data_IF_095009268979
#
_entry.id   IF_095009268979
#
_cell.length_a   1.000
_cell.length_b   1.000
_cell.length_c   1.000
_cell.angle_alpha   90.00
_cell.angle_beta   90.00
_cell.angle_gamma   90.00
#
_symmetry.space_group_name_H-M   'P 1'
#
loop_
_entity.id
_entity.type
_entity.pdbx_description
1 polymer ?
#
# COMPACT_ATOMS: atom_id res chain seq x y z
N UNK A 1 13.47 25.41 11.56
CA UNK A 1 14.68 25.57 9.93
C UNK A 1 14.88 23.90 9.57
N UNK A 2 13.93 23.66 8.23
CA UNK A 2 14.07 22.17 7.51
C UNK A 2 16.14 22.46 7.27
N UNK A 3 16.86 21.02 7.11
CA UNK A 3 17.17 20.68 6.39
C UNK A 3 17.67 21.10 5.15
N UNK A 4 18.69 21.83 4.79
CA UNK A 4 18.86 22.15 3.41
C UNK A 4 18.93 20.61 2.26
N UNK A 5 18.10 21.23 0.77
CA UNK A 5 18.37 19.81 -0.08
C UNK A 5 19.52 19.00 -0.64
N UNK A 6 20.64 20.03 -0.04
CA UNK A 6 22.26 19.24 -0.07
C UNK A 6 22.78 18.42 1.21
N UNK A 7 21.99 19.05 2.47
CA UNK A 7 22.38 18.19 3.20
C UNK A 7 21.26 16.68 3.23
N UNK A 8 20.33 16.85 3.07
CA UNK A 8 19.65 15.39 3.02
C UNK A 8 19.43 14.95 1.89
N UNK A 9 20.50 14.98 0.69
CA UNK A 9 21.31 14.75 -0.27
C UNK A 9 22.62 13.79 0.40
N UNK A 10 23.06 14.62 1.34
CA UNK A 10 24.31 13.74 1.76
C UNK A 10 23.86 12.51 2.68
N UNK A 11 22.65 13.29 3.50
CA UNK A 11 22.47 12.12 4.68
C UNK A 11 21.56 10.78 3.72
N UNK A 12 21.17 11.09 2.57
CA UNK A 12 21.03 10.04 1.84
C UNK A 12 22.20 8.92 1.22
N UNK A 13 22.70 9.48 1.10
CA UNK A 13 24.00 8.97 0.30
C UNK A 13 24.40 8.28 1.26
N UNK A 14 25.23 8.82 2.05
CA UNK A 14 25.54 8.38 3.99
C UNK A 14 24.64 6.98 4.14
N UNK A 15 23.50 7.24 4.27
CA UNK A 15 22.37 5.66 4.41
C UNK A 15 22.61 4.95 3.38
N UNK A 16 22.40 5.07 1.89
CA UNK A 16 22.85 4.52 1.13
C UNK A 16 24.20 3.25 1.27
N UNK A 17 25.00 4.13 1.19
CA UNK A 17 26.49 2.88 1.67
C UNK A 17 26.38 2.67 2.77
N UNK A 18 25.56 2.76 3.75
CA UNK A 18 25.30 1.94 5.45
C UNK A 18 24.42 0.77 5.09
N UNK A 19 23.68 0.94 3.72
CA UNK A 19 22.29 0.22 3.52
C UNK A 19 21.32 0.30 4.49
N UNK A 20 21.00 1.31 4.68
CA UNK A 20 20.17 2.13 5.44
C UNK A 20 18.98 2.48 4.58
N UNK A 21 18.13 1.92 4.42
CA UNK A 21 16.42 2.00 3.68
C UNK A 21 16.29 3.40 4.20
N UNK A 22 16.14 4.49 2.57
CA UNK A 22 15.30 5.80 2.75
C UNK A 22 13.43 5.54 2.62
N UNK A 23 12.75 5.91 4.07
CA UNK A 23 11.50 6.29 3.69
C UNK A 23 11.10 7.76 3.36
N UNK A 24 10.45 8.12 2.17
CA UNK A 24 10.17 9.31 1.95
C UNK A 24 8.68 9.77 1.85
N UNK A 25 7.82 10.84 2.17
CA UNK A 25 6.92 11.04 1.47
C UNK A 25 6.42 11.81 0.57
N UNK A 26 6.11 11.49 -0.47
CA UNK A 26 5.49 12.29 -1.40
C UNK A 26 6.78 12.19 -2.70
N UNK A 27 5.90 12.38 -3.79
CA UNK A 27 6.89 11.91 -5.50
C UNK A 27 7.96 12.99 -5.58
N UNK A 28 8.10 14.01 -4.97
CA UNK A 28 9.34 15.20 -4.81
C UNK A 28 10.88 14.74 -4.59
N UNK A 29 10.69 13.54 -3.87
CA UNK A 29 11.68 12.93 -3.47
C UNK A 29 12.37 12.03 -4.62
N UNK A 30 11.57 11.72 -5.78
CA UNK A 30 12.00 11.19 -6.63
C UNK A 30 12.92 11.42 -7.20
N UNK A 31 13.23 12.54 -8.00
CA UNK A 31 15.10 12.83 -8.02
C UNK A 31 15.68 12.83 -7.35
N UNK A 32 15.35 13.50 -5.77
CA UNK A 32 16.73 13.10 -5.03
C UNK A 32 17.35 11.80 -4.45
N UNK A 33 16.48 10.71 -4.74
CA UNK A 33 16.19 9.22 -5.06
C UNK A 33 17.37 8.70 -6.10
N UNK A 34 17.22 9.69 -7.33
CA UNK A 34 17.63 9.58 -8.74
C UNK A 34 18.99 9.64 -8.53
N UNK A 35 19.26 10.91 -8.11
CA UNK A 35 20.69 11.49 -7.49
C UNK A 35 21.36 10.47 -6.87
N UNK A 36 20.88 10.20 -6.09
CA UNK A 36 21.60 9.08 -4.90
C UNK A 36 21.65 8.16 -5.52
N UNK A 37 21.39 7.34 -6.25
CA UNK A 37 20.77 5.93 -7.10
C UNK A 37 22.45 5.93 -8.58
N UNK A 38 22.39 7.24 -8.69
CA UNK A 38 23.60 7.66 -9.23
C UNK A 38 25.15 7.50 -9.25
N UNK A 39 25.15 7.95 -7.58
CA UNK A 39 26.16 7.90 -7.04
C UNK A 39 26.50 6.49 -6.21
N UNK A 40 25.47 6.14 -5.35
CA UNK A 40 25.20 4.26 -4.89
C UNK A 40 23.85 4.28 -5.23
N UNK A 41 23.85 2.97 -5.99
CA UNK A 41 22.95 2.33 -6.08
C UNK A 41 21.95 1.71 -5.24
N UNK A 42 21.08 1.85 -5.41
CA UNK A 42 19.72 1.87 -3.81
C UNK A 42 18.87 0.22 -4.41
N UNK A 43 19.15 -0.34 -5.90
CA UNK A 43 18.20 -0.94 -5.95
C UNK A 43 18.49 -2.68 -4.90
N UNK A 44 17.85 -2.66 -4.54
CA UNK A 44 17.64 -3.98 -3.52
C UNK A 44 17.50 -3.34 -2.25
N UNK A 45 17.59 -2.38 -2.23
CA UNK A 45 17.91 -1.49 -0.18
C UNK A 45 15.94 -1.10 -0.37
N UNK A 46 15.46 -1.26 -1.03
CA UNK A 46 14.02 -1.39 -1.49
C UNK A 46 13.58 -0.02 -0.40
N UNK A 47 14.40 1.30 -1.04
CA UNK A 47 13.81 2.54 -0.42
C UNK A 47 11.99 2.80 -0.75
N UNK A 48 11.88 3.74 0.04
CA UNK A 48 10.50 3.86 0.08
C UNK A 48 10.15 5.16 -0.13
N UNK A 49 8.69 5.25 -1.11
CA UNK A 49 8.07 6.43 -1.08
C UNK A 49 6.99 6.25 -0.87
N UNK A 50 6.69 7.09 0.30
CA UNK A 50 5.17 6.47 1.18
C UNK A 50 4.29 7.74 0.68
N UNK A 51 2.43 7.21 1.19
CA UNK A 51 1.69 8.05 1.04
C UNK A 51 1.19 8.57 -0.88
N UNK A 52 1.91 7.48 -1.80
CA UNK A 52 1.41 7.89 -3.15
C UNK A 52 -0.24 8.26 -3.16
N UNK A 53 -0.55 9.89 -3.40
CA UNK A 53 -1.44 9.85 -4.15
C UNK A 53 -1.54 10.02 -5.68
N UNK A 54 -0.73 10.76 -6.08
CA UNK A 54 -0.25 10.61 -8.05
C UNK A 54 0.92 10.14 -8.34
N UNK A 55 0.69 9.67 -8.82
CA UNK A 55 2.35 9.61 -10.13
C UNK A 55 1.95 9.16 -11.64
N UNK A 56 2.99 9.97 -12.85
CA UNK A 56 3.40 9.79 -13.70
C UNK A 56 3.77 8.29 -14.59
N UNK A 57 3.73 7.72 -15.70
CA UNK A 57 4.31 6.97 -16.37
C UNK A 57 5.44 7.35 -16.18
N UNK A 58 6.59 8.56 -16.20
CA UNK A 58 7.29 8.70 -15.90
C UNK A 58 7.88 7.95 -14.72
N UNK A 59 7.75 8.82 -14.14
CA UNK A 59 7.34 8.76 -12.27
C UNK A 59 7.54 7.24 -12.11
N UNK A 60 6.36 5.82 -12.72
CA UNK A 60 6.12 4.42 -12.30
C UNK A 60 7.56 4.38 -13.02
N UNK A 61 8.23 4.63 -13.94
CA UNK A 61 9.45 4.14 -14.48
C UNK A 61 10.75 4.26 -14.21
N UNK A 62 10.78 5.41 -13.20
CA UNK A 62 11.52 5.70 -12.73
C UNK A 62 11.86 5.06 -10.98
N UNK A 63 10.69 4.71 -10.44
CA UNK A 63 10.26 3.95 -9.02
C UNK A 63 10.91 2.65 -9.25
N UNK A 64 10.22 1.50 -10.64
CA UNK A 64 10.98 1.00 -11.01
C UNK A 64 12.10 0.74 -10.73
N UNK A 65 13.04 1.51 -11.80
CA UNK A 65 14.52 1.23 -12.06
C UNK A 65 14.79 1.14 -10.93
N UNK A 66 14.89 1.99 -10.14
CA UNK A 66 15.33 2.41 -8.61
C UNK A 66 15.21 1.31 -7.84
N UNK A 67 13.96 0.40 -7.83
CA UNK A 67 13.40 -0.66 -6.70
C UNK A 67 13.01 -0.63 -5.66
N UNK A 68 12.20 1.38 -5.83
CA UNK A 68 11.89 1.49 -4.45
C UNK A 68 9.89 0.77 -4.63
N UNK A 69 10.26 0.78 -3.40
CA UNK A 69 8.92 0.33 -3.06
C UNK A 69 7.92 1.49 -2.59
N UNK A 70 6.51 1.37 -2.93
CA UNK A 70 5.54 2.67 -2.81
C UNK A 70 4.53 1.84 -1.70
N UNK A 71 3.78 2.87 -0.74
CA UNK A 71 2.71 2.56 0.18
C UNK A 71 1.67 3.88 -0.69
N UNK A 72 0.65 3.56 -0.75
CA UNK A 72 -0.70 4.23 -0.77
C UNK A 72 -2.00 3.64 0.04
N UNK A 73 -2.72 4.99 0.25
CA UNK A 73 -4.25 4.96 1.55
C UNK A 73 -5.08 5.10 0.48
N UNK A 74 -5.79 4.17 -0.41
CA UNK A 74 -6.78 3.94 -1.09
C UNK A 74 -8.28 4.58 -0.12
N UNK A 75 -8.09 3.67 0.78
CA UNK A 75 -9.21 4.68 1.93
C UNK A 75 -9.00 6.00 2.16
N UNK A 76 -7.69 6.79 2.54
CA UNK A 76 -7.77 8.03 2.29
C UNK A 76 -7.96 8.73 0.71
N UNK A 77 -7.64 8.37 -0.11
CA UNK A 77 -7.18 9.09 -1.19
C UNK A 77 -7.91 9.24 -2.46
N UNK A 78 -8.72 7.66 -2.45
CA UNK A 78 -9.75 7.56 -3.53
C UNK A 78 -11.27 7.82 -2.74
N UNK A 79 -11.42 6.60 -1.48
CA UNK A 79 -12.77 6.84 -1.05
C UNK A 79 -12.53 8.21 -0.49
N UNK A 80 -12.31 8.92 0.24
CA UNK A 80 -12.63 9.99 1.41
C UNK A 80 -12.32 11.08 0.35
N UNK A 81 -11.22 11.79 -0.15
CA UNK A 81 -10.82 12.77 -0.90
C UNK A 81 -10.65 12.39 -2.52
N UNK A 82 -10.92 11.11 -3.07
CA UNK A 82 -11.00 11.30 -4.14
C UNK A 82 -11.49 12.01 -5.29
N UNK A 83 -12.54 12.59 -5.18
CA UNK A 83 -13.61 13.40 -5.87
C UNK A 83 -12.47 15.06 -5.91
N UNK A 84 -12.07 15.22 -4.66
CA UNK A 84 -11.44 16.79 -4.38
C UNK A 84 -9.77 16.37 -5.14
N UNK A 85 -9.06 15.04 -5.14
CA UNK A 85 -7.96 14.97 -5.63
C UNK A 85 -8.01 15.27 -7.28
N UNK A 86 -9.08 14.27 -7.45
CA UNK A 86 -9.21 14.24 -8.92
C UNK A 86 -9.37 15.83 -9.58
N UNK A 87 -10.24 16.68 -9.29
CA UNK A 87 -9.98 18.04 -9.51
C UNK A 87 -8.42 18.37 -9.38
N UNK A 88 -8.18 18.47 -8.77
CA UNK A 88 -6.72 19.13 -8.12
C UNK A 88 -5.72 18.68 -9.68
N UNK A 89 -6.09 17.54 -10.19
CA UNK A 89 -5.11 16.92 -10.94
C UNK A 89 -5.60 17.38 -12.32
N UNK A 90 -6.81 18.09 -12.54
CA UNK A 90 -7.45 18.03 -13.87
C UNK A 90 -7.54 17.15 -14.65
N UNK A 91 -8.48 17.60 -15.59
CA UNK A 91 -8.92 16.75 -16.68
C UNK A 91 -7.54 16.13 -17.55
N UNK A 92 -8.26 14.93 -18.25
CA UNK A 92 -7.07 14.06 -18.87
C UNK A 92 -5.82 13.28 -17.72
N UNK A 93 -6.02 13.59 -16.66
CA UNK A 93 -5.05 13.26 -15.47
C UNK A 93 -5.71 12.14 -14.75
N UNK A 94 -6.53 11.70 -14.66
CA UNK A 94 -7.97 11.21 -13.96
C UNK A 94 -6.63 9.02 -13.95
N UNK A 95 -6.00 9.40 -14.82
CA UNK A 95 -5.58 8.14 -14.38
C UNK A 95 -4.37 8.29 -13.75
N UNK A 96 -3.48 8.92 -13.28
CA UNK A 96 -2.52 9.13 -12.43
C UNK A 96 -2.77 9.23 -10.86
N UNK A 97 -4.75 9.29 -10.93
CA UNK A 97 -4.97 9.27 -8.97
C UNK A 97 -4.78 7.77 -8.56
N UNK A 98 -3.60 7.43 -7.84
CA UNK A 98 -3.60 6.14 -7.06
C UNK A 98 -3.38 5.30 -8.00
N UNK A 99 -2.10 5.18 -9.05
CA UNK A 99 -2.08 4.68 -10.11
C UNK A 99 -1.70 3.45 -9.83
N UNK A 100 -2.21 2.08 -9.18
CA UNK A 100 -2.30 1.38 -8.53
C UNK A 100 -1.78 0.45 -9.79
N UNK A 101 -2.94 0.09 -10.35
CA UNK A 101 -2.97 -1.10 -11.54
C UNK A 101 -1.75 -0.50 -12.70
N UNK A 102 -1.42 0.42 -13.22
CA UNK A 102 -0.15 0.83 -14.02
C UNK A 102 1.19 0.42 -13.02
N UNK A 103 0.91 0.76 -11.79
CA UNK A 103 2.31 0.36 -10.82
C UNK A 103 2.76 -0.69 -10.25
N UNK A 104 1.43 -1.89 -10.43
CA UNK A 104 1.79 -3.38 -10.46
C UNK A 104 1.88 -3.79 -11.73
N UNK A 105 1.67 -3.59 -12.68
CA UNK A 105 1.68 -3.69 -14.71
C UNK A 105 3.09 -3.54 -14.84
N UNK A 106 3.82 -2.25 -14.36
CA UNK A 106 5.00 -2.06 -14.54
C UNK A 106 6.07 -2.83 -14.02
N UNK A 107 5.59 -3.61 -12.75
CA UNK A 107 6.40 -4.18 -11.81
C UNK A 107 7.04 -3.41 -10.26
N UNK A 108 6.18 -2.21 -9.64
CA UNK A 108 6.22 -1.64 -8.74
C UNK A 108 6.20 -2.24 -7.85
N UNK A 109 6.31 -2.62 -6.55
CA UNK A 109 5.43 -3.30 -5.40
C UNK A 109 5.54 -1.91 -4.66
N UNK A 110 3.59 -2.38 -4.53
CA UNK A 110 2.93 -1.45 -3.96
C UNK A 110 2.05 -2.02 -2.41
N UNK A 111 2.46 -1.26 -1.49
CA UNK A 111 1.41 -1.88 -0.29
C UNK A 111 0.50 -0.85 0.27
N UNK A 112 -0.48 -1.13 0.84
CA UNK A 112 -1.75 -1.02 1.13
C UNK A 112 -1.17 -0.36 3.00
N UNK A 113 -1.45 0.84 3.36
CA UNK A 113 -2.11 1.37 4.35
C UNK A 113 -3.37 2.00 4.92
N UNK A 114 -3.53 2.58 5.82
CA UNK A 114 -5.16 2.76 6.32
C UNK A 114 -4.97 4.16 6.10
N UNK A 115 -3.85 5.21 6.84
CA UNK A 115 -3.85 6.09 7.37
C UNK A 115 -5.08 6.81 8.21
N UNK A 116 -5.18 6.02 9.00
CA UNK A 116 -6.19 6.35 10.08
C UNK A 116 -7.50 6.30 10.14
N UNK A 117 -8.29 6.34 8.56
CA UNK A 117 -9.70 6.32 7.87
C UNK A 117 -10.13 5.13 6.81
N UNK A 118 -10.50 4.45 7.33
CA UNK A 118 -10.73 3.89 7.93
C UNK A 118 -9.52 2.92 8.73
N UNK A 119 -9.23 2.44 10.24
CA UNK A 119 -8.05 1.76 10.77
C UNK A 119 -8.06 0.56 9.76
N UNK A 120 -9.41 -0.01 8.98
CA UNK A 120 -9.47 -1.40 8.47
C UNK A 120 -8.83 -1.62 7.10
N UNK A 121 -7.52 -2.49 6.70
CA UNK A 121 -7.37 -2.48 5.70
C UNK A 121 -8.18 -2.90 4.62
N UNK A 122 -9.56 -4.07 5.08
CA UNK A 122 -10.16 -4.09 4.33
C UNK A 122 -10.84 -3.21 3.41
N UNK A 123 -10.96 -2.27 3.66
CA UNK A 123 -11.77 -0.88 3.17
C UNK A 123 -10.06 -0.22 2.22
N UNK A 124 -9.24 -0.65 2.33
CA UNK A 124 -8.42 -0.30 1.57
C UNK A 124 -8.45 -1.45 0.48
N UNK A 125 -8.37 -2.34 0.58
CA UNK A 125 -8.54 -3.91 -0.53
C UNK A 125 -9.91 -3.49 -1.44
N UNK A 126 -10.67 -2.99 -0.66
CA UNK A 126 -12.38 -3.03 -1.26
C UNK A 126 -12.04 -1.92 -2.67
N UNK A 127 -11.19 -0.24 -1.81
CA UNK A 127 -11.72 0.80 -2.51
C UNK A 127 -10.34 0.74 -3.59
N UNK A 128 -9.56 -0.18 -3.63
CA UNK A 128 -8.68 -0.57 -4.90
C UNK A 128 -9.36 -1.73 -5.98
N UNK A 129 -10.00 -2.17 -5.54
CA UNK A 129 -11.03 -3.18 -6.24
C UNK A 129 -11.93 -2.04 -7.05
N UNK A 130 -13.05 -1.23 -5.81
CA UNK A 130 -14.41 -0.50 -6.65
C UNK A 130 -13.77 0.46 -7.13
N UNK A 131 -12.39 1.24 -6.73
CA UNK A 131 -12.44 3.03 -6.87
C UNK A 131 -13.59 3.78 -6.46
N UNK A 132 -14.50 3.56 -5.56
CA UNK A 132 -15.28 4.37 -5.45
C UNK A 132 -15.49 4.94 -4.32
N UNK A 133 -15.55 6.52 -4.50
CA UNK A 133 -15.84 7.69 -3.49
C UNK A 133 -17.04 7.95 -2.45
N UNK A 134 -16.40 7.75 -1.76
CA UNK A 134 -17.92 8.64 -0.47
C UNK A 134 -18.80 9.05 -0.44
N UNK A 135 -18.95 10.05 -1.39
CA UNK A 135 -20.19 11.53 -1.40
C UNK A 135 -21.03 11.38 -2.40
N UNK A 136 -20.51 10.62 -3.53
CA UNK A 136 -21.47 10.47 -4.52
C UNK A 136 -21.44 9.61 -4.81
N UNK A 137 -20.69 8.30 -4.68
CA UNK A 137 -20.84 6.96 -5.44
C UNK A 137 -19.89 6.75 -6.52
N UNK A 138 -19.36 8.17 -6.74
CA UNK A 138 -18.58 7.49 -8.26
C UNK A 138 -17.34 6.83 -8.17
N UNK A 139 -17.31 6.33 -9.38
CA UNK A 139 -15.58 5.71 -9.64
C UNK A 139 -14.85 6.65 -10.21
N UNK A 140 -14.04 5.99 -9.75
CA UNK A 140 -12.71 7.19 -10.04
C UNK A 140 -11.47 6.69 -10.75
N UNK A 141 -11.35 7.00 -11.86
CA UNK A 141 -9.96 6.33 -12.65
C UNK A 141 -10.36 4.67 -12.53
N UNK A 142 -11.52 4.10 -13.37
CA UNK A 142 -11.45 3.00 -13.87
C UNK A 142 -10.77 1.94 -14.14
N UNK A 143 -10.12 2.80 -14.87
CA UNK A 143 -8.98 1.60 -15.37
C UNK A 143 -7.89 1.18 -14.61
N UNK A 144 -7.72 2.38 -13.41
CA UNK A 144 -6.59 1.73 -12.33
C UNK A 144 -7.46 0.61 -11.22
N UNK A 145 -8.94 -0.38 -11.34
CA UNK A 145 -8.82 -1.37 -10.97
C UNK A 145 -7.70 -2.05 -11.09
N UNK A 146 -8.12 -2.89 -9.52
CA UNK A 146 -7.09 -4.24 -9.61
C UNK A 146 -7.89 -5.33 -9.48
N UNK A 147 -7.42 -6.65 -9.43
CA UNK A 147 -8.08 -7.82 -9.07
C UNK A 147 -8.12 -8.03 -7.57
N UNK A 148 -8.65 -8.44 -6.75
CA UNK A 148 -8.95 -8.95 -5.45
C UNK A 148 -7.39 -9.64 -4.91
N UNK A 149 -7.30 -11.03 -6.12
CA UNK A 149 -5.89 -11.13 -5.36
C UNK A 149 -4.79 -10.00 -5.47
N UNK A 150 -4.72 -9.11 -6.41
CA UNK A 150 -3.85 -8.58 -6.71
C UNK A 150 -3.66 -7.64 -4.92
N UNK A 151 -5.56 -7.08 -4.71
CA UNK A 151 -5.12 -6.21 -3.61
C UNK A 151 -5.10 -6.50 -2.38
N UNK A 152 -5.88 -8.21 -2.03
CA UNK A 152 -4.83 -8.79 -1.33
C UNK A 152 -3.14 -9.06 -1.23
N UNK A 153 -2.78 -9.49 -2.12
CA UNK A 153 -1.15 -9.19 -2.00
C UNK A 153 -0.89 -8.09 -1.93
N UNK A 154 -1.27 -6.68 -2.41
CA UNK A 154 -0.81 -5.31 -1.66
C UNK A 154 -1.18 -5.43 -0.37
N UNK A 155 -2.37 -6.08 0.43
CA UNK A 155 -2.14 -6.07 1.83
C UNK A 155 -1.53 -6.73 2.76
N UNK A 156 -1.00 -7.87 2.68
CA UNK A 156 -0.56 -8.62 2.95
C UNK A 156 0.67 -9.21 2.44
N UNK A 157 1.65 -9.86 1.52
CA UNK A 157 2.99 -9.87 0.69
C UNK A 157 3.90 -8.92 0.64
N UNK A 158 2.87 -8.23 0.04
CA UNK A 158 3.61 -6.84 -0.34
C UNK A 158 4.13 -5.85 1.14
N UNK A 159 3.31 -6.00 2.23
CA UNK A 159 3.56 -5.37 3.39
C UNK A 159 4.76 -6.07 3.94
N UNK A 160 5.09 -7.65 3.93
CA UNK A 160 5.83 -8.34 4.59
C UNK A 160 7.12 -7.79 3.74
N UNK A 161 6.97 -7.94 2.35
CA UNK A 161 8.39 -7.84 1.16
C UNK A 161 8.86 -6.51 1.92
N UNK A 162 7.56 -4.97 2.00
CA UNK A 162 8.45 -4.19 2.60
C UNK A 162 9.36 -3.87 3.82
N UNK A 163 8.54 -4.63 4.89
CA UNK A 163 9.20 -5.09 6.30
C UNK A 163 10.40 -5.90 6.34
N UNK A 164 10.68 -6.63 5.29
CA UNK A 164 12.03 -7.50 4.75
C UNK A 164 11.24 -9.07 5.82
N UNK A 165 10.28 -8.73 5.63
CA UNK A 165 9.63 -10.28 6.43
C UNK A 165 9.21 -11.24 5.77
N UNK A 166 9.34 -11.12 4.11
CA UNK A 166 8.48 -11.86 3.47
C UNK A 166 8.80 -13.51 3.08
N UNK A 167 10.09 -13.74 4.19
CA UNK A 167 10.29 -15.11 4.63
C UNK A 167 9.79 -15.55 5.77
N UNK A 168 9.02 -14.63 6.45
CA UNK A 168 8.33 -15.44 7.87
C UNK A 168 6.98 -14.97 7.78
N UNK A 169 6.41 -14.22 7.36
CA UNK A 169 4.81 -13.93 6.75
C UNK A 169 4.48 -13.07 5.53
N UNK A 170 3.25 -12.66 5.48
CA UNK A 170 3.10 -12.26 4.29
C UNK A 170 2.08 -13.27 3.51
N UNK A 171 2.23 -14.18 3.89
CA UNK A 171 1.69 -15.74 3.22
C UNK A 171 1.59 -17.13 3.89
N UNK A 172 0.38 -17.72 3.59
CA UNK A 172 -0.02 -19.40 4.01
C UNK A 172 1.17 -19.58 3.62
N UNK A 173 2.64 -20.68 3.83
CA UNK A 173 3.05 -21.26 3.59
C UNK A 173 4.08 -21.95 4.40
N UNK A 174 4.13 -23.50 4.05
CA UNK A 174 4.81 -24.13 4.81
C UNK A 174 6.58 -23.67 5.46
N UNK A 175 6.55 -23.49 6.96
CA UNK A 175 7.91 -23.04 7.23
C UNK A 175 7.64 -21.50 8.02
N UNK A 176 6.85 -20.82 7.36
CA UNK A 176 6.48 -19.25 7.47
C UNK A 176 5.33 -19.08 9.00
N UNK A 177 5.63 -17.96 9.75
CA UNK A 177 4.61 -17.83 11.02
C UNK A 177 2.98 -17.81 10.78
N UNK A 178 2.48 -18.68 11.22
CA UNK A 178 0.71 -18.58 11.55
C UNK A 178 0.42 -17.52 12.23
N UNK A 179 0.24 -16.30 10.84
CA UNK A 179 0.00 -15.74 11.28
C UNK A 179 -1.61 -15.22 9.93
N UNK A 180 -2.45 -15.72 11.02
CA UNK A 180 -3.90 -15.61 9.83
C UNK A 180 -5.35 -15.26 10.46
N UNK A 181 -6.18 -14.89 9.78
CA UNK A 181 -7.50 -14.43 9.78
C UNK A 181 -8.43 -15.32 9.36
N UNK A 182 -9.30 -16.03 10.15
CA UNK A 182 -10.41 -17.21 9.67
C UNK A 182 -12.07 -16.21 9.51
N UNK A 183 -12.10 -16.31 8.06
CA UNK A 183 -13.09 -15.25 7.80
C UNK A 183 -14.25 -16.30 7.62
N UNK A 184 -15.59 -15.51 7.75
CA UNK A 184 -17.11 -16.33 7.29
C UNK A 184 -17.24 -16.36 5.91
N UNK A 185 -16.76 -15.32 4.92
CA UNK A 185 -17.24 -15.53 3.72
C UNK A 185 -15.80 -15.36 2.94
N UNK A 186 -15.71 -15.94 1.43
CA UNK A 186 -14.69 -15.86 0.62
C UNK A 186 -14.63 -14.47 -0.17
N UNK A 187 -12.91 -13.79 0.61
CA UNK A 187 -13.44 -12.21 -0.14
C UNK A 187 -12.77 -12.29 -1.71
N UNK A 188 -12.56 -13.17 -2.41
CA UNK A 188 -12.28 -13.22 -3.80
C UNK A 188 -13.59 -13.55 -4.54
N UNK A 189 -14.95 -14.13 -3.97
CA UNK A 189 -16.15 -14.39 -4.44
C UNK A 189 -17.12 -13.94 -4.03
N UNK A 190 -17.30 -13.07 -2.46
CA UNK A 190 -18.13 -12.32 -2.01
C UNK A 190 -18.73 -11.61 -2.78
N UNK A 191 -19.86 -10.52 -2.57
CA UNK A 191 -20.68 -9.57 -3.67
C UNK A 191 -19.30 -8.64 -3.03
N UNK A 192 -18.72 -7.57 -4.18
CA UNK A 192 -18.10 -6.64 -3.98
C UNK A 192 -17.97 -5.32 -2.63
N UNK A 193 -19.49 -4.70 -2.78
CA UNK A 193 -19.32 -4.17 -1.70
C UNK A 193 -19.35 -3.96 0.02
N UNK A 194 -19.25 -5.86 -0.21
CA UNK A 194 -19.34 -6.23 1.52
C UNK A 194 -17.79 -6.59 1.64
N UNK A 195 -16.85 -6.59 1.01
CA UNK A 195 -14.97 -6.76 1.16
C UNK A 195 -15.32 -5.59 2.14
N UNK A 196 -15.56 -4.46 2.14
CA UNK A 196 -14.61 -3.48 3.06
C UNK A 196 -15.51 -3.55 4.55
N UNK A 197 -16.47 -4.45 4.41
CA UNK A 197 -17.31 -4.67 5.84
C UNK A 197 -17.05 -6.21 6.52
N UNK A 198 -15.82 -6.89 5.70
CA UNK A 198 -15.17 -8.29 6.89
C UNK A 198 -14.62 -7.57 7.50
N UNK A 199 -15.20 -8.63 9.02
CA UNK A 199 -14.60 -8.89 10.17
C UNK A 199 -14.15 -10.13 10.59
N UNK A 200 -12.65 -10.57 11.28
CA UNK A 200 -12.58 -12.03 11.08
C UNK A 200 -13.08 -12.33 12.35
N UNK A 201 -13.46 -13.94 11.95
CA UNK A 201 -14.12 -14.74 12.91
C UNK A 201 -12.76 -15.09 14.05
N UNK A 202 -11.62 -15.57 13.41
CA UNK A 202 -10.60 -15.20 14.62
C UNK A 202 -9.33 -14.72 13.87
N UNK A 203 -8.38 -14.23 14.69
CA UNK A 203 -7.21 -13.76 14.55
C UNK A 203 -6.34 -14.67 14.88
N UNK A 204 -5.18 -15.34 14.13
CA UNK A 204 -4.16 -16.11 14.65
C UNK A 204 -2.66 -15.38 15.00
N UNK A 205 -2.11 -15.44 15.63
CA UNK A 205 -0.71 -14.31 15.43
C UNK A 205 0.42 -15.47 16.22
N UNK A 206 1.66 -15.48 15.30
CA UNK A 206 2.36 -17.01 15.77
C UNK A 206 1.71 -17.95 15.89
N UNK A 207 0.82 -18.60 15.67
CA UNK A 207 -0.07 -19.99 16.13
C UNK A 207 -1.08 -19.72 16.92
N UNK A 208 -0.94 -18.72 17.66
CA UNK A 208 -1.68 -18.61 18.59
C UNK A 208 -3.04 -17.66 18.68
N UNK A 209 -4.01 -18.30 18.98
CA UNK A 209 -5.27 -17.13 18.76
C UNK A 209 -5.05 -16.13 19.81
N UNK A 210 -5.17 -15.31 18.58
CA UNK A 210 -5.05 -13.51 19.36
C UNK A 210 -6.81 -13.30 19.64
N UNK A 211 -7.63 -13.99 19.32
CA UNK A 211 -8.93 -13.17 19.06
C UNK A 211 -9.43 -14.06 18.52
N UNK A 212 -11.28 -14.49 19.23
CA UNK A 212 -11.75 -15.71 18.33
C UNK A 212 -13.44 -15.00 19.26
N UNK A 213 -14.17 -15.02 17.92
CA UNK A 213 -15.24 -14.19 17.90
C UNK A 213 -16.52 -15.63 18.34
N UNK A 214 -16.01 -16.91 17.85
CA UNK A 214 -17.08 -18.06 18.73
C UNK A 214 -16.77 -18.62 20.15
N UNK A 215 -15.66 -17.90 20.77
CA UNK A 215 -15.58 -18.03 22.45
C UNK A 215 -16.36 -17.19 22.94
N UNK A 216 -17.42 -18.21 23.92
CA UNK A 216 -18.20 -16.62 24.73
C UNK A 216 -17.54 -16.03 25.36
N UNK A 217 -16.28 -16.55 25.80
CA UNK A 217 -15.58 -15.03 27.22
C UNK A 217 -15.26 -14.35 26.45
N UNK A 218 -14.94 -13.93 24.89
CA UNK A 218 -14.45 -12.59 24.27
C UNK A 218 -15.86 -12.53 23.41
N UNK A 219 -17.04 -12.60 23.86
CA UNK A 219 -18.49 -11.85 23.58
C UNK A 219 -17.65 -10.67 23.70
N UNK A 220 -17.54 -9.37 23.20
CA UNK A 220 -17.50 -7.63 24.17
C UNK A 220 -19.03 -7.40 24.73
N UNK A 221 -18.32 -7.38 26.41
CA UNK A 221 -19.56 -6.70 26.49
C UNK A 221 -19.91 -5.49 26.03
N UNK A 222 -21.13 -4.72 25.68
CA UNK A 222 -21.65 -3.63 25.04
C UNK A 222 -20.96 -2.44 25.94
#
# INVERSE_FOLDING_TARGET
>A
AGLSREAVKTLMIESARAGIRVSGVFADLLDLYAEVDREVPIAGQRWVIAHQISLTHEQIARIRDMGVVVTTHTSAHIWKRGAELARQLGPGRENELCPIRSMLEAGVTVSFGTDNVPITLWNSVWNAVSRVERKQGAVLSPEQRISREQALRCATNNGAYLCFAENDTGSLEPGKLADLLVLEDNPLTMPEEKIRDIAPRMTIAGGKIAWNTLDPKNSNPD
#
